data_IF_965435705986
#
_entry.id   IF_965435705986
#
_cell.length_a   1.000
_cell.length_b   1.000
_cell.length_c   1.000
_cell.angle_alpha   90.00
_cell.angle_beta   90.00
_cell.angle_gamma   90.00
#
_symmetry.space_group_name_H-M   'P 1'
#
loop_
_entity.id
_entity.type
_entity.pdbx_description
1 polymer ?
#
# COMPACT_ATOMS: atom_id res chain seq x y z
N UNK A 1 -6.89 -12.77 24.72
CA UNK A 1 -6.64 -12.51 23.58
C UNK A 1 -6.00 -14.00 22.83
N UNK A 2 -6.01 -14.18 21.36
CA UNK A 2 -5.27 -14.89 20.96
C UNK A 2 -4.40 -15.31 21.57
N UNK A 3 -3.73 -16.77 21.33
CA UNK A 3 -3.09 -17.70 21.91
C UNK A 3 -1.76 -17.10 20.73
N UNK A 4 -0.56 -17.16 21.53
CA UNK A 4 0.72 -16.85 20.91
C UNK A 4 1.29 -17.50 19.79
N UNK A 5 1.20 -18.77 19.94
CA UNK A 5 1.25 -19.29 18.45
C UNK A 5 0.19 -18.93 17.35
N UNK A 6 -1.12 -18.79 17.43
CA UNK A 6 -2.38 -18.42 16.92
C UNK A 6 -1.34 -17.31 15.68
N UNK A 7 -1.21 -16.02 16.93
CA UNK A 7 -0.47 -15.08 16.36
C UNK A 7 1.00 -15.12 15.61
N UNK A 8 1.58 -16.13 15.70
CA UNK A 8 3.23 -15.93 15.14
C UNK A 8 2.59 -16.62 13.44
N UNK A 9 1.52 -17.77 13.90
CA UNK A 9 1.06 -18.00 12.39
C UNK A 9 0.83 -17.09 11.34
N UNK A 10 -0.36 -16.51 11.93
CA UNK A 10 -0.67 -15.23 11.54
C UNK A 10 0.55 -14.15 10.42
N UNK A 11 1.27 -13.90 11.50
CA UNK A 11 2.21 -13.16 11.24
C UNK A 11 3.12 -13.50 9.86
N UNK A 12 3.68 -14.71 10.06
CA UNK A 12 4.00 -15.71 9.28
C UNK A 12 3.80 -15.66 8.11
N UNK A 13 1.94 -16.18 8.27
CA UNK A 13 1.20 -16.27 6.44
C UNK A 13 1.01 -14.50 5.95
N UNK A 14 0.96 -13.62 6.73
CA UNK A 14 0.96 -12.08 6.06
C UNK A 14 2.14 -12.17 5.19
N UNK A 15 3.56 -12.61 6.04
CA UNK A 15 4.95 -11.93 5.57
C UNK A 15 5.17 -12.70 4.30
N UNK A 16 4.60 -14.11 4.05
CA UNK A 16 4.30 -15.02 2.87
C UNK A 16 3.51 -14.24 1.66
N UNK A 17 2.41 -13.52 1.86
CA UNK A 17 1.74 -13.42 1.42
C UNK A 17 2.35 -12.02 0.82
N UNK A 18 2.92 -11.14 1.42
CA UNK A 18 3.96 -10.07 0.91
C UNK A 18 4.86 -10.56 -0.08
N UNK A 19 5.92 -11.57 -0.25
CA UNK A 19 6.47 -12.08 -1.17
C UNK A 19 5.41 -12.08 -2.18
N UNK A 20 4.79 -12.98 -2.35
CA UNK A 20 3.82 -13.36 -3.48
C UNK A 20 3.17 -12.73 -4.17
N UNK A 21 2.74 -10.97 -3.16
CA UNK A 21 2.66 -9.96 -3.93
C UNK A 21 3.50 -9.65 -4.71
N UNK A 22 4.36 -9.39 -4.41
CA UNK A 22 5.68 -8.84 -4.97
C UNK A 22 6.34 -9.07 -6.31
N UNK A 23 5.93 -10.68 -6.17
CA UNK A 23 6.00 -11.33 -7.50
C UNK A 23 5.12 -11.27 -8.37
N UNK A 24 3.61 -11.40 -7.92
CA UNK A 24 1.90 -11.03 -8.85
C UNK A 24 2.18 -9.70 -9.34
N UNK A 25 2.58 -9.13 -8.76
CA UNK A 25 2.89 -7.51 -8.95
C UNK A 25 3.60 -7.28 -10.01
N UNK A 26 4.81 -7.71 -9.76
CA UNK A 26 5.95 -7.81 -11.06
C UNK A 26 5.67 -8.75 -11.78
N UNK A 27 4.70 -9.88 -12.09
CA UNK A 27 3.90 -10.16 -13.50
C UNK A 27 3.09 -9.69 -13.88
N UNK A 28 2.02 -8.91 -12.88
CA UNK A 28 1.29 -8.23 -13.59
C UNK A 28 1.44 -6.74 -14.41
N UNK A 29 2.55 -6.06 -13.32
CA UNK A 29 3.55 -5.07 -14.32
C UNK A 29 3.84 -5.45 -15.99
N UNK A 30 4.50 -6.69 -16.25
CA UNK A 30 4.75 -6.84 -17.41
C UNK A 30 3.60 -6.75 -18.74
N UNK A 31 2.64 -7.62 -17.78
CA UNK A 31 1.55 -7.99 -18.47
C UNK A 31 0.73 -6.86 -19.07
N UNK A 32 0.38 -5.83 -17.94
CA UNK A 32 -0.60 -4.35 -18.33
C UNK A 32 -0.03 -3.45 -19.28
N UNK A 33 -0.24 -2.83 -20.29
CA UNK A 33 0.34 -1.78 -21.22
C UNK A 33 -0.25 -0.64 -20.20
N UNK A 34 -1.25 -0.66 -19.61
CA UNK A 34 -1.30 0.73 -18.66
C UNK A 34 -1.37 0.49 -16.71
N UNK A 35 -0.12 0.81 -16.64
CA UNK A 35 0.00 0.82 -14.96
C UNK A 35 -0.80 1.77 -14.24
N UNK A 36 -1.31 2.45 -14.99
CA UNK A 36 -2.15 3.52 -13.88
C UNK A 36 -3.21 2.77 -13.56
N UNK A 37 -4.15 2.28 -14.61
CA UNK A 37 -5.37 1.05 -13.70
C UNK A 37 -5.09 0.06 -12.95
N UNK A 38 -4.03 -0.41 -13.32
CA UNK A 38 -3.30 -1.27 -12.19
C UNK A 38 -2.91 -0.70 -10.78
N UNK A 39 -2.77 0.43 -10.46
CA UNK A 39 -2.17 0.71 -9.65
C UNK A 39 -3.66 1.59 -8.60
N UNK A 40 -4.48 1.81 -9.52
CA UNK A 40 -6.30 2.61 -9.47
C UNK A 40 -7.27 1.69 -8.52
N UNK A 41 -6.73 0.52 -9.48
CA UNK A 41 -7.78 -1.05 -8.91
C UNK A 41 -7.14 -1.37 -7.31
N UNK A 42 -5.56 -1.89 -7.41
CA UNK A 42 -5.08 -2.23 -6.08
C UNK A 42 -5.59 -1.28 -4.70
N UNK A 43 -5.39 0.06 -5.35
CA UNK A 43 -5.57 0.99 -4.27
C UNK A 43 -6.96 1.35 -3.85
N UNK A 44 -7.82 1.01 -5.16
CA UNK A 44 -9.56 0.95 -4.44
C UNK A 44 -9.51 -0.40 -3.60
N UNK A 45 -9.02 -1.35 -4.01
CA UNK A 45 -9.29 -2.83 -3.26
C UNK A 45 -8.64 -2.66 -1.61
N UNK A 46 -7.32 -1.97 -1.49
CA UNK A 46 -7.09 -1.82 -0.68
C UNK A 46 -8.02 -0.56 0.35
N UNK A 47 -8.27 0.02 0.15
CA UNK A 47 -9.72 0.95 0.20
C UNK A 47 -10.81 0.51 0.87
N UNK A 48 -11.40 -0.47 0.33
CA UNK A 48 -12.52 -1.07 0.82
C UNK A 48 -12.24 -2.20 1.71
N UNK A 49 -10.96 -3.20 1.62
CA UNK A 49 -10.44 -3.35 2.76
C UNK A 49 -10.59 -2.85 4.15
N UNK A 50 -9.90 -1.63 3.78
CA UNK A 50 -9.50 -0.86 5.02
C UNK A 50 -11.31 -0.60 5.78
N UNK A 51 -11.65 0.11 5.38
CA UNK A 51 -13.33 0.45 5.29
C UNK A 51 -14.23 -0.93 6.06
N UNK A 52 -14.23 -1.72 5.15
CA UNK A 52 -14.60 -2.99 5.92
C UNK A 52 -14.42 -3.28 7.61
N UNK A 53 -12.87 -3.72 7.50
CA UNK A 53 -11.82 -3.48 8.45
C UNK A 53 -13.03 -2.59 9.97
N UNK A 54 -12.89 -1.34 9.25
CA UNK A 54 -13.51 -0.09 10.24
C UNK A 54 -14.68 -0.30 10.32
N UNK A 55 -15.68 -0.43 9.92
CA UNK A 55 -17.22 -0.45 9.86
C UNK A 55 -17.88 -1.57 11.01
N UNK A 56 -17.02 -3.00 10.44
CA UNK A 56 -18.01 -4.20 10.94
C UNK A 56 -17.09 -4.55 12.76
N UNK A 57 -17.88 -4.20 14.07
CA UNK A 57 -17.19 -4.01 15.03
C UNK A 57 -17.47 -6.04 15.81
N UNK A 58 -16.99 -6.76 15.43
CA UNK A 58 -17.33 -8.05 15.75
C UNK A 58 -16.80 -9.03 14.87
N UNK A 59 -15.88 -8.68 13.61
CA UNK A 59 -15.36 -9.84 12.89
C UNK A 59 -14.25 -10.79 13.57
N UNK A 60 -14.90 -12.21 13.35
CA UNK A 60 -14.58 -13.10 13.73
C UNK A 60 -13.07 -13.11 14.00
N UNK A 61 -12.07 -13.31 14.39
CA UNK A 61 -10.33 -13.25 15.07
C UNK A 61 -9.83 -14.30 13.25
N UNK A 62 -10.30 -14.85 12.86
CA UNK A 62 -10.13 -15.27 11.53
C UNK A 62 -10.39 -14.79 10.36
N UNK A 63 -11.60 -14.06 10.42
CA UNK A 63 -12.01 -13.17 8.95
C UNK A 63 -10.79 -11.88 9.04
N UNK A 64 -10.42 -11.17 10.43
CA UNK A 64 -9.86 -10.34 10.71
C UNK A 64 -8.46 -10.63 10.28
N UNK A 65 -8.32 -11.49 10.19
CA UNK A 65 -6.43 -12.82 9.56
C UNK A 65 -6.63 -12.69 8.50
N UNK A 66 -7.70 -13.11 7.86
CA UNK A 66 -7.61 -13.45 6.06
C UNK A 66 -7.66 -11.81 5.53
N UNK A 67 -8.54 -11.14 6.20
CA UNK A 67 -8.58 -9.30 5.26
C UNK A 67 -7.23 -8.56 5.78
N UNK A 68 -6.36 -9.03 7.40
CA UNK A 68 -5.21 -8.48 6.82
C UNK A 68 -4.03 -9.20 5.93
N UNK A 69 -4.15 -10.60 5.56
CA UNK A 69 -3.13 -11.01 4.93
C UNK A 69 -3.81 -10.76 3.34
N UNK A 70 -4.86 -10.44 3.27
CA UNK A 70 -5.33 -10.10 1.75
C UNK A 70 -4.70 -8.51 1.49
N UNK A 71 -4.86 -7.38 2.82
CA UNK A 71 -4.57 -6.17 3.42
C UNK A 71 -2.68 -6.67 3.01
N UNK A 72 -1.85 -7.13 3.16
CA UNK A 72 -0.89 -7.37 3.01
C UNK A 72 -0.11 -7.79 1.15
N UNK A 73 -1.48 -8.27 0.86
CA UNK A 73 -1.04 -8.97 -0.50
C UNK A 73 -1.04 -7.66 -1.58
N UNK A 74 -2.62 -6.97 -1.33
CA UNK A 74 -2.67 -6.06 -1.82
C UNK A 74 -2.60 -4.47 -1.94
N UNK A 75 -1.66 -4.46 -0.48
CA UNK A 75 -0.99 -3.40 -0.30
C UNK A 75 0.41 -3.21 -0.88
N UNK A 76 0.58 -4.13 -1.66
CA UNK A 76 2.03 -4.40 -2.08
C UNK A 76 2.16 -3.84 -3.92
N UNK A 77 1.63 -2.56 -3.78
CA UNK A 77 1.38 -2.16 -5.10
C UNK A 77 2.90 -1.12 -5.39
N UNK A 78 3.75 -0.96 -4.34
CA UNK A 78 4.77 0.22 -3.98
C UNK A 78 5.86 -0.36 -4.89
N UNK A 79 6.07 -1.45 -5.80
CA UNK A 79 7.19 -1.59 -6.34
C UNK A 79 6.95 -1.01 -7.73
N UNK A 80 5.45 -1.38 -8.15
CA UNK A 80 4.77 -0.95 -9.68
C UNK A 80 5.29 1.12 -9.58
N UNK A 81 4.80 1.59 -8.71
CA UNK A 81 5.08 3.33 -8.27
C UNK A 81 6.45 3.76 -8.70
N UNK A 82 7.35 2.75 -7.90
CA UNK A 82 8.73 3.06 -7.99
C UNK A 82 9.27 2.73 -9.14
N UNK A 83 8.72 1.85 -10.16
CA UNK A 83 8.98 1.77 -11.58
C UNK A 83 8.38 2.42 -12.18
N UNK A 84 7.12 3.20 -12.27
CA UNK A 84 6.82 4.16 -12.76
C UNK A 84 7.35 5.79 -12.65
N UNK A 85 7.79 5.79 -11.23
CA UNK A 85 8.34 7.10 -10.93
C UNK A 85 10.10 7.05 -11.86
N UNK A 86 10.73 5.83 -11.70
CA UNK A 86 11.84 5.48 -12.77
C UNK A 86 11.74 5.95 -13.76
N UNK A 87 10.98 5.57 -14.94
CA UNK A 87 10.49 5.68 -16.23
C UNK A 87 10.48 7.59 -16.66
N UNK A 88 10.87 8.21 -15.31
CA UNK A 88 10.16 9.88 -15.81
C UNK A 88 11.33 10.71 -16.29
N UNK A 89 12.70 9.84 -15.30
CA UNK A 89 13.60 10.28 -15.05
C UNK A 89 14.80 10.37 -16.29
N UNK A 90 15.42 11.27 -17.08
CA UNK A 90 16.32 10.73 -17.93
C UNK A 90 17.53 10.17 -17.55
N UNK A 91 18.31 9.09 -18.21
CA UNK A 91 19.41 8.58 -18.07
C UNK A 91 20.81 9.21 -17.15
N UNK A 92 20.77 10.35 -17.58
CA UNK A 92 22.15 11.31 -17.03
C UNK A 92 21.60 11.46 -15.66
N UNK A 93 20.55 12.03 -14.73
CA UNK A 93 19.97 11.96 -13.66
C UNK A 93 19.47 10.52 -13.09
N UNK A 94 19.32 9.30 -13.54
CA UNK A 94 18.73 8.65 -13.01
C UNK A 94 18.93 8.39 -11.41
N UNK A 95 20.47 7.99 -11.31
CA UNK A 95 21.24 8.06 -9.67
C UNK A 95 20.49 9.43 -8.67
N UNK A 96 20.48 10.13 -9.20
CA UNK A 96 19.90 11.21 -8.19
C UNK A 96 18.54 11.23 -8.24
N UNK A 97 17.81 11.33 -9.14
CA UNK A 97 16.16 11.43 -8.94
C UNK A 97 16.08 9.73 -8.51
N UNK A 98 16.73 8.43 -8.15
CA UNK A 98 16.10 7.14 -7.61
C UNK A 98 16.18 7.52 -6.35
N UNK A 99 17.41 7.83 -5.42
CA UNK A 99 17.96 8.36 -4.56
C UNK A 99 17.29 9.55 -3.64
N UNK A 100 16.71 10.94 -4.71
CA UNK A 100 15.66 11.35 -4.08
C UNK A 100 13.89 10.73 -3.67
N UNK A 101 13.76 9.85 -4.58
CA UNK A 101 12.50 8.70 -4.72
C UNK A 101 12.70 8.05 -3.27
N UNK A 102 13.34 7.53 -3.21
CA UNK A 102 14.17 6.00 -1.71
C UNK A 102 13.73 7.08 -1.12
N UNK A 103 14.09 8.46 -0.58
CA UNK A 103 13.95 9.36 0.34
C UNK A 103 12.70 9.97 0.57
N UNK A 104 12.23 10.19 0.00
CA UNK A 104 10.67 10.74 -0.28
C UNK A 104 9.87 9.22 0.04
N UNK A 105 9.73 8.49 0.02
CA UNK A 105 9.36 6.66 0.44
C UNK A 105 9.43 6.82 2.01
N UNK A 106 11.14 6.62 2.18
CA UNK A 106 11.12 6.65 3.71
C UNK A 106 10.90 7.50 4.58
N UNK A 107 10.52 8.78 3.96
CA UNK A 107 9.94 10.43 4.80
C UNK A 107 8.59 10.03 4.76
N UNK A 108 7.87 9.59 3.65
CA UNK A 108 6.36 8.96 4.13
C UNK A 108 5.99 8.14 5.15
N UNK A 109 7.08 7.05 4.91
CA UNK A 109 6.81 5.87 5.98
C UNK A 109 7.08 6.18 7.00
N UNK A 110 8.41 7.32 7.49
CA UNK A 110 8.38 7.59 8.52
C UNK A 110 7.25 8.40 8.97
N UNK A 111 6.54 9.44 8.42
CA UNK A 111 5.69 10.36 8.53
C UNK A 111 4.53 9.05 9.48
N UNK A 112 3.87 8.27 8.15
CA UNK A 112 2.89 7.43 8.41
C UNK A 112 3.00 6.23 9.87
N UNK A 113 4.03 6.06 9.93
CA UNK A 113 4.22 5.25 11.30
C UNK A 113 4.09 5.65 12.98
N UNK A 114 4.60 7.43 12.64
CA UNK A 114 4.58 8.22 13.60
C UNK A 114 3.35 8.46 14.16
N UNK A 115 2.71 8.80 12.72
CA UNK A 115 1.08 8.89 13.02
C UNK A 115 -0.01 7.71 13.77
N UNK A 116 0.64 6.93 12.81
CA UNK A 116 -0.21 5.04 13.89
C UNK A 116 0.32 5.02 14.93
N UNK A 117 1.43 5.56 15.38
CA UNK A 117 1.78 5.18 17.03
C UNK A 117 1.11 6.41 17.64
N UNK A 118 1.26 7.56 17.33
CA UNK A 118 0.41 8.45 17.90
C UNK A 118 -1.02 8.85 17.65
N UNK A 119 -1.68 7.91 17.30
CA UNK A 119 -2.92 7.82 17.32
C UNK A 119 -2.94 6.63 18.43
N UNK A 120 -2.69 5.39 17.82
CA UNK A 120 -2.84 4.33 19.24
C UNK A 120 -2.90 4.77 20.56
N UNK A 121 -1.30 5.64 20.64
CA UNK A 121 -0.83 6.41 21.88
C UNK A 121 -1.75 7.00 22.52
N UNK A 122 -2.71 7.87 22.07
CA UNK A 122 -3.96 8.31 22.59
C UNK A 122 -5.23 8.09 23.01
N UNK A 123 -5.19 6.37 22.64
CA UNK A 123 -6.39 5.75 23.39
C UNK A 123 -6.13 4.79 24.16
N UNK A 124 -4.95 4.90 25.17
CA UNK A 124 -4.47 4.10 25.90
C UNK A 124 -5.28 4.25 27.09
N UNK A 125 -6.38 3.64 27.42
CA UNK A 125 -6.89 3.13 29.23
C UNK A 125 -5.84 2.37 29.75
N UNK A 126 -6.00 2.57 30.88
CA UNK A 126 -5.46 2.14 32.46
C UNK A 126 -4.92 0.79 32.26
N UNK A 127 -5.84 -0.06 31.28
CA UNK A 127 -5.90 -1.82 31.20
C UNK A 127 -4.64 -2.11 30.17
N UNK A 128 -4.05 -1.24 29.43
CA UNK A 128 -2.26 -1.47 28.71
C UNK A 128 -2.51 -2.61 27.56
N UNK A 129 -3.99 -2.72 27.16
CA UNK A 129 -4.74 -3.40 25.93
C UNK A 129 -5.02 -1.57 25.29
N UNK A 130 -4.41 -1.56 23.89
CA UNK A 130 -5.14 -0.56 23.15
C UNK A 130 -6.68 -1.21 22.83
N UNK A 131 -7.84 -0.40 22.99
CA UNK A 131 -9.07 -0.43 22.74
C UNK A 131 -9.56 -1.02 21.28
N UNK A 132 -10.66 -1.29 21.19
CA UNK A 132 -10.56 -1.66 19.58
C UNK A 132 -10.74 -0.32 18.94
N UNK A 133 -11.57 0.53 19.85
CA UNK A 133 -11.72 2.11 18.85
C UNK A 133 -10.36 2.58 18.30
N UNK A 134 -9.43 2.20 19.07
CA UNK A 134 -7.74 2.95 18.71
C UNK A 134 -7.49 2.58 17.31
N UNK A 135 -7.90 1.33 16.31
CA UNK A 135 -7.51 0.51 15.63
C UNK A 135 -8.73 0.92 14.77
N UNK A 136 -9.84 0.92 15.10
CA UNK A 136 -10.69 1.68 14.35
C UNK A 136 -10.32 3.17 13.67
N UNK A 137 -9.59 3.73 14.56
CA UNK A 137 -9.46 5.08 14.12
C UNK A 137 -8.51 5.23 13.35
N UNK A 138 -8.06 4.47 13.72
CA UNK A 138 -6.35 4.18 12.77
C UNK A 138 -6.61 3.88 11.40
N UNK A 139 -7.38 2.80 10.96
CA UNK A 139 -8.15 2.12 9.65
C UNK A 139 -8.98 3.08 9.27
N UNK A 140 -9.30 4.19 9.36
CA UNK A 140 -10.07 5.27 8.84
C UNK A 140 -9.40 6.10 8.67
N UNK A 141 -8.37 6.94 9.41
CA UNK A 141 -7.04 7.76 8.91
C UNK A 141 -6.81 7.46 7.81
N UNK A 142 -6.17 6.13 8.01
CA UNK A 142 -5.27 5.34 6.67
C UNK A 142 -5.85 5.14 5.76
N UNK A 143 -7.25 4.81 5.59
CA UNK A 143 -8.49 4.90 4.35
C UNK A 143 -8.43 6.54 4.26
N UNK A 144 -8.82 7.26 4.59
CA UNK A 144 -8.62 8.76 4.25
C UNK A 144 -7.43 9.02 3.78
N UNK A 145 -6.56 9.08 3.99
CA UNK A 145 -5.02 9.34 3.89
C UNK A 145 -4.97 8.65 2.50
N UNK A 146 -5.57 7.56 2.72
CA UNK A 146 -4.90 6.64 0.94
C UNK A 146 -6.34 7.23 0.05
N UNK A 147 -6.99 7.17 0.36
CA UNK A 147 -8.34 8.21 -0.79
C UNK A 147 -7.45 9.84 -0.69
N UNK A 148 -7.23 10.23 -0.15
CA UNK A 148 -6.79 11.79 -0.70
C UNK A 148 -5.70 11.13 -1.47
N UNK A 149 -4.69 10.43 -1.25
CA UNK A 149 -3.35 10.39 -1.89
C UNK A 149 -4.27 9.71 -3.27
N UNK A 150 -4.94 8.44 -3.66
CA UNK A 150 -5.73 8.23 -4.78
C UNK A 150 -6.03 9.61 -6.05
N UNK A 151 -6.69 10.24 -4.87
CA UNK A 151 -7.41 11.53 -5.45
C UNK A 151 -6.26 12.24 -5.93
N UNK A 152 -5.37 12.82 -5.59
CA UNK A 152 -4.20 13.65 -6.08
C UNK A 152 -3.44 12.77 -7.29
N UNK A 153 -3.34 11.57 -7.35
CA UNK A 153 -2.69 10.43 -8.30
C UNK A 153 -3.48 10.71 -9.45
N UNK A 154 -5.31 10.27 -9.09
CA UNK A 154 -6.23 10.41 -10.36
C UNK A 154 -5.88 11.71 -11.40
N UNK A 155 -5.90 12.54 -10.62
CA UNK A 155 -5.60 14.11 -11.10
C UNK A 155 -4.52 14.48 -11.81
N UNK A 156 -3.36 13.94 -11.29
CA UNK A 156 -2.33 13.72 -11.96
C UNK A 156 -2.07 12.88 -13.62
N UNK A 157 -3.40 13.29 -14.49
CA UNK A 157 -3.69 12.82 -15.33
C UNK A 157 -2.22 12.12 -16.28
N UNK A 158 -2.16 11.53 -16.81
CA UNK A 158 -0.81 10.50 -17.34
C UNK A 158 -0.79 11.54 -18.70
N UNK A 159 1.24 11.76 -18.16
CA UNK A 159 1.50 12.45 -19.53
C UNK A 159 1.25 11.58 -20.70
N UNK A 160 0.21 11.48 -21.48
CA UNK A 160 0.26 10.84 -22.53
C UNK A 160 1.26 11.46 -24.01
N UNK A 161 1.58 10.41 -24.18
CA UNK A 161 2.95 10.63 -25.36
C UNK A 161 4.02 10.70 -25.31
N UNK A 162 5.05 9.23 -25.37
CA UNK A 162 6.03 9.59 -25.66
C UNK A 162 5.79 8.85 -27.21
N UNK A 163 5.25 9.26 -28.33
CA UNK A 163 5.09 9.08 -29.95
C UNK A 163 6.17 7.80 -30.09
N UNK A 164 5.43 7.00 -30.85
CA UNK A 164 5.71 6.20 -32.12
C UNK A 164 6.68 6.78 -32.98
N UNK A 165 7.73 6.50 -33.29
CA UNK A 165 8.87 6.48 -34.44
C UNK A 165 10.28 5.21 -34.35
N UNK A 166 9.87 4.33 -34.87
CA UNK A 166 9.62 3.45 -35.77
C UNK A 166 10.54 2.14 -36.37
N UNK A 167 10.09 1.24 -36.73
CA UNK A 167 10.82 0.45 -37.51
C UNK A 167 10.71 0.69 -39.26
N UNK A 168 11.61 0.52 -40.22
CA UNK A 168 12.56 -0.28 -40.03
C UNK A 168 13.71 0.71 -41.26
N UNK A 169 14.71 0.34 -41.54
CA UNK A 169 15.61 0.53 -42.15
C UNK A 169 16.73 -0.37 -42.12
N UNK A 170 16.82 -1.52 -42.94
CA UNK A 170 17.10 -1.55 -44.83
C UNK A 170 18.47 -0.65 -44.67
#
# INVERSE_FOLDING_TARGET
GLDTTTRGNILFAMTLAMICASLFYGYLDSLFSNRKYLILSAAGTTIAILILLAIIPDINVWIVSILLILLCFVGNYGVVIMAHGRSIFPEELLGRGIATLNTAVFLGVFVMQGMGGFIIGAFHDEAGAAPLIAYRSLFIAMAVILVVAVAIYSRSSGSRSLKRKSPPHA
#
